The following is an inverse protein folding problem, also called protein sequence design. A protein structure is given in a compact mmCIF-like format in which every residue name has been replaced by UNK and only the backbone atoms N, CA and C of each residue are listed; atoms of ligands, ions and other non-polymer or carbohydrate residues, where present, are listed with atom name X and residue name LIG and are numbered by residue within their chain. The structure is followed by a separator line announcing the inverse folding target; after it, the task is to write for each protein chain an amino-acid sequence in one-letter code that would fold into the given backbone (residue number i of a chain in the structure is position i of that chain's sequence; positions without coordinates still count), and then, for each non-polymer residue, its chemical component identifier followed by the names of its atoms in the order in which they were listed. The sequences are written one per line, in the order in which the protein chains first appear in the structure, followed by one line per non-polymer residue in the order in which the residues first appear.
data_IF_362022411895
#
_entry.id   IF_362022411895
#
_cell.length_a   1.000
_cell.length_b   1.000
_cell.length_c   1.000
_cell.angle_alpha   90.00
_cell.angle_beta   90.00
_cell.angle_gamma   90.00
#
_symmetry.space_group_name_H-M   'P 1'
#
loop_
_entity.id
_entity.type
_entity.pdbx_description
1 polymer ?
#
# COMPACT_ATOMS: atom_id res chain seq x y z
N UNK A 1 16.88 4.38 -17.96
CA UNK A 1 16.22 5.42 -18.30
C UNK A 1 14.85 4.61 -17.57
N UNK A 2 14.77 5.41 -16.29
CA UNK A 2 14.36 5.27 -15.03
C UNK A 2 12.32 4.92 -14.93
N UNK A 3 12.03 4.19 -14.71
CA UNK A 3 10.66 4.17 -14.21
C UNK A 3 10.44 4.73 -12.82
N UNK A 4 9.78 4.99 -12.40
CA UNK A 4 9.76 6.44 -11.44
C UNK A 4 8.77 5.09 -10.62
N UNK A 5 9.03 3.95 -10.32
CA UNK A 5 8.85 3.17 -9.39
C UNK A 5 10.35 3.43 -8.38
N UNK A 6 10.10 4.02 -7.62
CA UNK A 6 11.47 3.66 -6.26
C UNK A 6 12.80 2.92 -6.49
N UNK A 7 13.40 2.82 -7.67
CA UNK A 7 14.18 2.15 -8.12
C UNK A 7 15.78 3.22 -8.60
N UNK A 8 15.91 3.48 -7.81
CA UNK A 8 16.65 5.19 -7.95
C UNK A 8 17.93 5.52 -7.42
N UNK A 9 18.94 4.44 -7.04
CA UNK A 9 20.37 4.53 -6.97
C UNK A 9 21.09 5.03 -5.82
N UNK A 10 21.11 4.62 -4.89
CA UNK A 10 21.55 4.91 -3.76
C UNK A 10 23.19 3.25 -3.85
N UNK A 11 24.33 3.56 -3.77
CA UNK A 11 25.24 2.73 -4.59
C UNK A 11 26.28 2.90 -3.12
N UNK A 12 26.27 2.38 -2.00
CA UNK A 12 27.23 2.07 -1.05
C UNK A 12 27.69 1.04 -1.01
N UNK A 13 29.06 1.03 -1.28
CA UNK A 13 29.76 -0.45 -1.51
C UNK A 13 30.12 -0.49 0.22
N UNK A 14 30.20 -1.52 0.58
CA UNK A 14 30.09 -2.30 1.85
C UNK A 14 30.77 -3.71 1.80
N UNK A 15 31.84 -4.06 2.27
CA UNK A 15 32.65 -5.49 2.43
C UNK A 15 32.64 -5.62 3.61
N UNK A 16 32.78 -7.59 3.84
CA UNK A 16 32.55 -7.93 5.01
C UNK A 16 31.45 -8.00 6.46
N UNK A 17 31.40 -8.92 7.24
CA UNK A 17 32.11 -10.21 7.48
C UNK A 17 31.06 -10.87 8.16
N UNK A 18 31.12 -12.14 8.41
CA UNK A 18 30.64 -13.28 9.13
C UNK A 18 30.72 -13.83 10.40
N UNK A 19 29.59 -13.49 11.54
CA UNK A 19 29.64 -14.05 12.41
C UNK A 19 28.02 -14.82 13.03
N UNK A 20 28.03 -15.84 13.03
CA UNK A 20 28.12 -16.56 14.35
C UNK A 20 26.78 -16.59 15.08
N UNK A 21 25.63 -17.44 15.11
CA UNK A 21 25.12 -18.03 15.97
C UNK A 21 25.10 -18.41 17.34
N UNK A 22 24.31 -18.30 18.17
CA UNK A 22 24.24 -18.59 19.47
C UNK A 22 23.04 -19.36 19.81
N UNK A 23 22.79 -21.09 20.38
CA UNK A 23 22.10 -21.44 20.35
C UNK A 23 21.23 -21.12 21.52
N UNK A 24 19.87 -22.41 21.84
CA UNK A 24 18.76 -21.99 22.75
C UNK A 24 18.67 -22.40 24.03
N UNK A 25 18.26 -21.51 25.14
CA UNK A 25 18.10 -21.46 26.38
C UNK A 25 16.74 -21.56 26.62
N UNK A 26 16.90 -22.07 27.93
CA UNK A 26 15.05 -23.59 28.17
C UNK A 26 14.27 -22.39 28.97
N UNK A 27 12.73 -22.90 28.58
CA UNK A 27 11.57 -22.44 29.51
C UNK A 27 12.16 -23.19 30.98
N UNK A 28 11.47 -22.06 32.02
CA UNK A 28 9.71 -22.48 32.12
C UNK A 28 8.87 -21.61 32.88
N UNK A 29 7.86 -21.65 32.69
CA UNK A 29 6.35 -22.16 33.98
C UNK A 29 5.47 -21.41 33.17
N UNK A 30 4.13 -22.24 33.39
CA UNK A 30 2.79 -21.84 33.33
C UNK A 30 2.69 -21.67 34.69
N UNK A 31 1.47 -20.68 35.58
CA UNK A 31 -0.14 -20.71 34.95
C UNK A 31 -0.82 -19.71 35.11
N UNK A 32 -1.77 -19.57 34.19
CA UNK A 32 -2.92 -18.76 34.75
C UNK A 32 -3.83 -19.23 33.75
N UNK A 33 -4.96 -19.45 34.21
CA UNK A 33 -6.66 -20.22 33.55
C UNK A 33 -7.03 -18.94 32.89
N UNK A 34 -7.68 -19.28 31.65
CA UNK A 34 -8.22 -18.15 30.75
C UNK A 34 -9.53 -18.36 31.26
N UNK A 35 -10.25 -16.95 31.51
CA UNK A 35 -11.58 -16.72 31.37
C UNK A 35 -12.50 -16.83 30.38
N UNK A 36 -13.69 -17.85 30.21
CA UNK A 36 -14.75 -18.27 29.10
C UNK A 36 -14.67 -17.18 28.34
N UNK A 37 -14.70 -17.00 27.34
CA UNK A 37 -15.20 -15.86 26.02
C UNK A 37 -16.38 -15.71 25.97
N UNK A 38 -16.66 -14.46 26.14
CA UNK A 38 -18.14 -14.10 25.79
C UNK A 38 -18.34 -14.66 24.27
N UNK A 39 -19.58 -15.18 24.39
CA UNK A 39 -20.02 -15.68 22.92
C UNK A 39 -20.23 -14.54 21.64
N UNK A 40 -19.70 -14.65 20.66
CA UNK A 40 -19.85 -13.39 20.08
C UNK A 40 -21.26 -13.39 19.17
N UNK A 41 -22.21 -11.91 19.63
CA UNK A 41 -22.92 -11.78 18.72
C UNK A 41 -23.27 -12.09 17.13
N UNK A 42 -24.16 -12.58 16.88
CA UNK A 42 -24.40 -13.47 15.59
C UNK A 42 -24.71 -12.08 14.85
N UNK A 43 -23.79 -11.98 13.57
CA UNK A 43 -23.69 -11.00 12.34
C UNK A 43 -25.22 -10.65 12.33
N UNK A 44 -25.72 -9.52 13.04
CA UNK A 44 -26.87 -9.24 11.80
C UNK A 44 -26.92 -8.90 10.30
N UNK A 45 -28.24 -9.75 9.47
CA UNK A 45 -27.63 -10.00 8.58
C UNK A 45 -28.09 -8.25 8.31
N UNK A 46 -27.07 -7.82 7.38
CA UNK A 46 -26.58 -6.73 7.12
C UNK A 46 -27.83 -6.78 5.58
N UNK A 47 -28.52 -5.37 5.56
CA UNK A 47 -29.57 -5.08 4.54
C UNK A 47 -28.95 -5.05 3.10
N UNK A 48 -29.49 -5.53 2.20
CA UNK A 48 -29.07 -6.26 0.69
C UNK A 48 -28.49 -4.28 0.25
N UNK A 49 -27.03 -4.44 -0.34
CA UNK A 49 -26.74 -3.71 -1.01
C UNK A 49 -27.38 -3.03 -2.16
N UNK A 50 -28.15 -2.00 -2.65
CA UNK A 50 -28.80 -1.62 -3.68
C UNK A 50 -28.14 -1.28 -4.70
N UNK A 51 -26.81 -0.89 -4.66
CA UNK A 51 -25.94 -0.19 -5.23
C UNK A 51 -25.85 -1.13 -6.51
N UNK A 52 -25.70 0.09 -7.75
CA UNK A 52 -25.30 -0.94 -8.99
C UNK A 52 -23.70 -1.48 -9.24
N UNK A 53 -23.34 -2.60 -9.49
CA UNK A 53 -21.93 -3.01 -9.98
C UNK A 53 -20.88 -1.69 -10.23
N UNK A 54 -21.25 -1.25 -11.02
CA UNK A 54 -20.41 0.36 -11.36
C UNK A 54 -20.06 0.95 -10.32
N UNK A 55 -20.96 1.38 -9.30
CA UNK A 55 -21.19 2.13 -8.18
C UNK A 55 -20.29 1.55 -7.21
N UNK A 56 -20.47 0.78 -6.90
CA UNK A 56 -20.14 -0.81 -6.09
C UNK A 56 -18.28 -0.78 -6.10
N UNK A 57 -17.91 -0.83 -7.06
CA UNK A 57 -16.55 -0.99 -7.73
C UNK A 57 -15.99 0.69 -7.31
N UNK A 58 -16.24 1.52 -7.96
CA UNK A 58 -16.07 2.86 -8.07
C UNK A 58 -15.85 3.22 -6.18
N UNK A 59 -16.38 2.89 -5.34
CA UNK A 59 -16.52 3.31 -4.18
C UNK A 59 -15.94 2.24 -3.03
N UNK A 60 -15.60 1.12 -3.83
CA UNK A 60 -15.04 0.09 -2.50
C UNK A 60 -13.95 0.44 -2.13
N UNK A 61 -12.53 1.01 -2.60
CA UNK A 61 -11.30 1.58 -1.93
C UNK A 61 -11.82 2.89 -1.14
N UNK A 62 -12.53 3.87 -1.34
CA UNK A 62 -13.03 4.66 -0.18
C UNK A 62 -13.87 4.05 0.98
N UNK A 63 -14.84 3.30 1.00
CA UNK A 63 -14.96 2.66 1.69
C UNK A 63 -14.31 2.23 2.42
N UNK A 64 -13.31 2.12 2.47
CA UNK A 64 -12.02 1.18 3.39
C UNK A 64 -11.44 1.75 4.64
N UNK A 65 -12.29 3.46 4.10
CA UNK A 65 -11.84 4.43 5.00
C UNK A 65 -12.55 4.64 6.27
N UNK A 66 -14.04 4.26 5.76
CA UNK A 66 -14.90 4.48 6.75
C UNK A 66 -14.63 4.34 8.22
N UNK A 67 -13.62 3.15 8.86
CA UNK A 67 -13.54 2.44 10.16
C UNK A 67 -11.79 3.52 10.34
N UNK A 68 -11.45 4.49 9.50
CA UNK A 68 -10.31 5.17 9.94
C UNK A 68 -8.73 4.25 9.95
N UNK A 69 -9.07 3.19 10.17
CA UNK A 69 -7.95 2.61 9.88
C UNK A 69 -7.93 1.32 9.63
N UNK A 70 -6.75 0.85 8.62
CA UNK A 70 -6.55 -0.50 8.05
C UNK A 70 -5.11 -0.75 7.39
N UNK A 71 -5.48 -2.10 7.26
CA UNK A 71 -4.10 -2.83 6.22
C UNK A 71 -3.77 -2.91 4.61
N UNK A 72 -2.82 -2.63 4.15
CA UNK A 72 -2.67 -3.00 2.78
C UNK A 72 -1.39 -3.78 2.25
N UNK A 73 -1.59 -4.23 1.41
CA UNK A 73 -0.34 -4.89 1.09
C UNK A 73 -0.59 -4.95 -0.73
N UNK A 74 0.58 -4.28 -1.22
CA UNK A 74 0.84 -4.01 -2.85
C UNK A 74 1.70 -4.69 -3.06
N UNK A 75 1.46 -5.81 -4.51
CA UNK A 75 2.31 -6.45 -4.89
C UNK A 75 2.26 -6.01 -6.50
N UNK A 76 3.66 -5.45 -6.86
CA UNK A 76 3.94 -5.64 -8.32
C UNK A 76 4.77 -6.37 -9.05
N UNK A 77 4.40 -6.49 -10.24
CA UNK A 77 5.07 -7.88 -10.86
C UNK A 77 5.22 -7.34 -12.56
N UNK A 78 6.55 -7.37 -12.60
CA UNK A 78 7.19 -6.56 -14.67
C UNK A 78 6.98 -8.27 -14.66
N UNK A 79 6.23 -8.81 -16.25
CA UNK A 79 6.12 -10.16 -16.63
C UNK A 79 5.79 -10.79 -15.22
N UNK A 80 7.12 -12.10 -14.92
CA UNK A 80 7.13 -13.35 -14.74
C UNK A 80 8.38 -12.70 -13.08
N UNK A 81 8.43 -11.33 -13.02
CA UNK A 81 9.41 -10.99 -12.33
C UNK A 81 8.84 -10.33 -10.84
N UNK A 82 8.77 -10.33 -9.40
CA UNK A 82 8.38 -9.37 -8.65
C UNK A 82 9.29 -8.53 -8.53
N UNK A 83 8.89 -7.67 -9.08
CA UNK A 83 9.63 -5.52 -8.86
C UNK A 83 8.89 -4.95 -7.47
N UNK A 84 8.09 -4.99 -6.90
CA UNK A 84 8.40 -4.46 -5.31
C UNK A 84 6.92 -5.52 -4.31
N UNK A 85 6.96 -5.54 -3.51
CA UNK A 85 6.07 -5.55 -2.18
C UNK A 85 6.13 -4.86 -1.17
N UNK A 86 5.01 -4.24 -0.89
CA UNK A 86 4.57 -3.08 -0.08
C UNK A 86 3.57 -3.39 1.26
N UNK A 87 3.95 -3.94 2.30
CA UNK A 87 3.20 -3.77 3.00
C UNK A 87 2.62 -2.61 4.20
N UNK A 88 1.42 -1.67 4.32
CA UNK A 88 0.89 -0.62 4.73
C UNK A 88 0.07 -0.78 6.13
N UNK A 89 0.40 -0.31 7.19
CA UNK A 89 -0.69 -0.23 8.10
C UNK A 89 -0.54 1.24 8.46
N UNK A 90 -2.11 2.12 8.27
CA UNK A 90 -2.43 3.55 8.44
C UNK A 90 -3.56 3.53 9.25
N UNK A 91 -3.58 4.80 10.18
CA UNK A 91 -4.62 5.43 10.92
C UNK A 91 -4.85 6.46 10.07
N UNK A 92 -5.87 6.66 9.51
CA UNK A 92 -6.38 8.43 8.73
C UNK A 92 -6.57 9.36 9.77
N UNK A 93 -6.82 9.20 11.08
CA UNK A 93 -7.23 9.90 12.30
C UNK A 93 -6.14 10.13 13.26
N UNK A 94 -5.32 9.45 13.39
CA UNK A 94 -4.02 10.17 14.02
C UNK A 94 -2.66 10.57 13.21
N UNK A 95 -3.40 10.28 11.65
CA UNK A 95 -2.25 10.73 10.33
C UNK A 95 -1.31 9.85 10.84
N UNK A 96 -0.95 8.59 10.84
CA UNK A 96 0.45 7.90 11.23
C UNK A 96 -0.16 6.44 10.50
N UNK A 97 1.56 6.60 9.60
CA UNK A 97 1.42 5.25 8.71
C UNK A 97 2.88 4.64 9.23
N UNK A 98 2.76 3.10 8.76
CA UNK A 98 3.94 2.73 8.34
C UNK A 98 3.94 1.92 7.41
N UNK A 99 4.80 1.67 6.29
CA UNK A 99 4.98 1.16 5.21
C UNK A 99 6.22 0.62 5.18
N UNK A 100 6.32 -0.82 5.08
CA UNK A 100 7.78 -1.47 4.59
C UNK A 100 7.50 -1.93 3.45
N UNK A 101 8.76 -1.81 2.29
CA UNK A 101 8.91 -2.06 1.21
C UNK A 101 10.28 -2.77 1.17
N UNK A 102 9.74 -3.83 -0.12
CA UNK A 102 10.62 -4.81 -0.70
C UNK A 102 11.04 -4.75 -1.95
N UNK A 103 11.94 -3.92 -2.21
CA UNK A 103 12.37 -4.59 -3.92
C UNK A 103 13.39 -5.27 -3.64
N UNK A 104 14.55 -4.86 -4.70
CA UNK A 104 16.32 -5.61 -4.17
C UNK A 104 16.51 -4.97 -3.09
N UNK A 105 16.11 -3.60 -2.32
CA UNK A 105 16.14 -3.34 -1.50
C UNK A 105 15.21 -3.34 -0.26
N UNK A 106 15.22 -3.35 1.41
CA UNK A 106 14.48 -3.22 2.01
C UNK A 106 14.11 -1.63 2.31
N UNK A 107 12.94 -1.20 2.51
CA UNK A 107 12.99 0.13 2.99
C UNK A 107 11.14 0.19 4.88
N UNK A 108 11.86 0.78 5.54
CA UNK A 108 11.10 0.48 5.90
C UNK A 108 10.32 2.15 6.27
N UNK A 109 9.38 2.79 6.39
CA UNK A 109 9.47 4.45 6.66
C UNK A 109 7.74 4.35 7.42
N UNK A 110 8.21 5.54 8.18
CA UNK A 110 7.31 5.91 9.20
C UNK A 110 6.84 7.10 9.36
N UNK A 111 5.30 6.91 8.38
CA UNK A 111 4.58 8.93 9.04
C UNK A 111 4.22 9.14 10.06
N UNK A 112 4.47 10.31 10.45
CA UNK A 112 4.18 10.97 11.10
C UNK A 112 3.30 12.26 11.31
N UNK A 113 2.18 12.74 11.08
CA UNK A 113 1.65 14.01 10.27
C UNK A 113 2.51 14.78 8.97
N UNK A 114 3.47 15.41 8.93
CA UNK A 114 3.86 15.66 7.83
C UNK A 114 5.41 15.29 7.73
N UNK A 115 5.71 14.65 9.03
CA UNK A 115 7.29 14.14 9.02
C UNK A 115 6.96 12.66 8.70
N UNK A 116 8.20 12.46 7.86
CA UNK A 116 8.50 10.77 7.29
C UNK A 116 9.85 10.56 7.80
N UNK A 117 10.30 9.21 8.49
CA UNK A 117 11.47 8.69 9.27
C UNK A 117 11.58 7.33 8.07
N UNK A 118 12.22 6.87 7.31
CA UNK A 118 13.29 6.76 6.31
C UNK A 118 14.29 5.51 7.19
N UNK A 119 13.87 4.39 7.05
CA UNK A 119 14.87 3.51 7.69
C UNK A 119 15.22 2.72 6.05
N UNK A 120 16.36 2.87 5.41
CA UNK A 120 16.92 1.72 4.20
C UNK A 120 17.79 0.76 4.72
N UNK A 121 17.91 -0.12 4.27
CA UNK A 121 18.71 -1.53 5.04
C UNK A 121 18.90 -2.21 4.29
N UNK A 122 20.51 -2.58 3.63
CA UNK A 122 21.38 -3.51 3.11
C UNK A 122 20.43 -4.53 4.30
N UNK A 123 19.96 -4.88 5.51
CA UNK A 123 19.93 -5.94 6.10
C UNK A 123 18.74 -5.59 6.95
N UNK A 124 17.23 -6.35 7.08
CA UNK A 124 16.26 -5.69 8.30
C UNK A 124 17.08 -5.91 9.52
N UNK A 125 17.35 -4.13 10.04
CA UNK A 125 18.00 -4.32 11.53
C UNK A 125 18.97 -2.65 11.63
N UNK A 126 19.09 -2.39 10.37
CA UNK A 126 19.73 -0.70 10.60
C UNK A 126 19.31 0.03 11.53
N UNK A 127 19.87 0.48 12.85
CA UNK A 127 18.87 1.28 13.62
C UNK A 127 18.96 2.53 13.47
N UNK A 128 19.07 2.83 12.43
CA UNK A 128 18.98 4.64 12.13
C UNK A 128 18.02 4.90 11.12
N UNK A 129 17.07 5.67 11.20
CA UNK A 129 16.43 6.36 10.38
C UNK A 129 16.34 7.44 10.19
N UNK A 130 16.63 8.42 8.95
CA UNK A 130 16.59 9.48 8.03
C UNK A 130 15.40 10.44 8.75
N UNK A 131 15.20 11.48 8.75
CA UNK A 131 13.53 12.19 9.59
C UNK A 131 13.90 12.99 7.92
N UNK A 132 12.55 12.92 7.39
CA UNK A 132 12.48 14.31 6.53
C UNK A 132 10.95 14.86 6.08
N UNK A 133 10.81 15.91 6.38
CA UNK A 133 9.78 16.60 6.08
C UNK A 133 9.26 16.66 4.91
N UNK A 134 7.57 16.31 4.51
CA UNK A 134 7.23 16.35 3.40
C UNK A 134 6.58 17.45 2.63
N UNK A 135 7.14 18.75 3.28
CA UNK A 135 7.21 20.31 2.85
C UNK A 135 8.21 20.70 2.18
N UNK A 136 9.42 20.03 2.85
CA UNK A 136 10.56 20.10 1.98
C UNK A 136 11.13 19.09 0.76
N UNK A 137 9.76 18.03 0.54
CA UNK A 137 10.28 17.26 -0.55
C UNK A 137 9.80 18.44 -1.93
N UNK A 138 10.68 17.89 -2.89
CA UNK A 138 9.77 18.49 -4.93
C UNK A 138 8.56 18.10 -4.51
N UNK A 139 8.01 18.63 -5.43
CA UNK A 139 6.34 18.67 -5.62
C UNK A 139 6.39 17.31 -6.63
N UNK A 140 7.22 16.51 -7.18
CA UNK A 140 6.90 14.90 -7.76
C UNK A 140 7.83 14.10 -7.32
N UNK A 141 8.40 14.76 -6.06
CA UNK A 141 9.04 13.06 -5.05
C UNK A 141 8.39 12.14 -5.38
N UNK A 142 8.41 10.64 -5.47
CA UNK A 142 7.73 9.49 -4.90
C UNK A 142 7.42 9.64 -3.53
N UNK A 143 8.20 9.78 -2.48
CA UNK A 143 7.99 9.33 -1.36
C UNK A 143 6.61 10.47 -1.20
N UNK A 144 6.22 11.31 -1.72
CA UNK A 144 4.42 12.33 -1.35
C UNK A 144 3.66 11.24 -1.83
N UNK A 145 3.97 10.46 -2.78
CA UNK A 145 3.23 9.48 -3.29
C UNK A 145 3.06 8.24 -2.62
N UNK A 146 4.30 7.75 -1.71
CA UNK A 146 3.95 6.66 -1.13
C UNK A 146 3.04 6.74 0.11
N UNK A 147 2.38 7.06 0.27
CA UNK A 147 1.34 7.28 1.28
C UNK A 147 0.00 7.92 1.13
N UNK A 148 0.02 8.29 -0.33
CA UNK A 148 -1.26 8.84 -0.71
C UNK A 148 -2.18 7.78 -1.32
N UNK A 149 -2.69 7.22 -0.49
CA UNK A 149 -4.17 6.17 -0.63
C UNK A 149 -4.38 6.29 -2.43
N UNK A 150 -4.93 7.57 -2.58
CA UNK A 150 -5.51 7.43 -3.82
C UNK A 150 -5.11 7.38 -4.52
N UNK A 151 -3.48 6.98 -4.79
CA UNK A 151 -1.98 7.09 -6.02
C UNK A 151 -2.71 5.51 -6.75
N UNK A 152 -2.82 4.81 -5.31
CA UNK A 152 -2.49 3.03 -5.18
C UNK A 152 -4.38 2.40 -5.54
N UNK A 153 -5.47 3.48 -5.74
CA UNK A 153 -6.62 2.69 -6.09
C UNK A 153 -7.15 3.70 -7.32
N UNK A 154 -6.43 4.71 -8.18
CA UNK A 154 -6.40 5.47 -8.51
C UNK A 154 -7.31 4.86 -9.97
N UNK A 155 -6.78 4.07 -10.51
CA UNK A 155 -7.62 3.31 -11.61
C UNK A 155 -8.81 3.03 -11.36
N UNK A 156 -9.77 2.77 -10.17
CA UNK A 156 -11.00 2.57 -10.01
C UNK A 156 -11.96 4.33 -10.56
N UNK A 157 -11.53 5.24 -10.66
CA UNK A 157 -11.95 6.69 -11.04
C UNK A 157 -11.97 6.50 -12.20
N UNK A 158 -11.33 5.58 -12.98
CA UNK A 158 -11.42 5.02 -14.44
C UNK A 158 -12.40 4.23 -15.22
N UNK A 159 -13.21 3.30 -13.89
CA UNK A 159 -14.00 2.37 -14.35
C UNK A 159 -15.30 2.60 -15.13
N UNK A 160 -15.34 1.92 -16.57
CA UNK A 160 -16.37 1.75 -17.42
C UNK A 160 -17.39 0.69 -17.61
N UNK A 161 -16.75 -0.13 -17.11
CA UNK A 161 -17.90 -1.82 -17.01
C UNK A 161 -17.10 -2.20 -15.69
N UNK A 162 -18.19 -3.03 -15.33
CA UNK A 162 -18.02 -3.72 -14.02
C UNK A 162 -19.13 -4.89 -14.17
N UNK A 163 -18.82 -5.60 -13.94
CA UNK A 163 -19.76 -7.33 -13.37
C UNK A 163 -19.78 -7.42 -12.02
N UNK A 164 -20.74 -8.39 -11.33
CA UNK A 164 -20.44 -9.12 -10.68
C UNK A 164 -20.49 -10.85 -10.92
N UNK A 165 -19.37 -11.31 -10.65
CA UNK A 165 -19.01 -12.72 -11.56
C UNK A 165 -18.94 -14.18 -10.37
N UNK A 166 -18.78 -13.14 -9.11
CA UNK A 166 -19.10 -14.34 -8.03
C UNK A 166 -19.44 -13.74 -6.59
N UNK A 167 -20.21 -14.25 -5.81
CA UNK A 167 -20.81 -14.13 -4.57
C UNK A 167 -20.39 -15.14 -3.66
N UNK A 168 -19.86 -15.09 -2.38
CA UNK A 168 -19.80 -16.16 -1.39
C UNK A 168 -19.35 -15.51 -0.16
N UNK A 169 -20.22 -15.75 0.65
CA UNK A 169 -20.44 -15.41 2.37
C UNK A 169 -20.20 -14.07 2.62
N UNK A 170 -21.22 -13.37 2.17
CA UNK A 170 -21.28 -12.14 1.85
C UNK A 170 -19.94 -11.46 1.02
N UNK A 171 -18.65 -12.43 0.53
CA UNK A 171 -17.83 -11.43 -0.62
C UNK A 171 -18.62 -11.33 -1.69
N UNK A 172 -18.12 -10.32 -2.42
CA UNK A 172 -18.15 -10.11 -3.30
C UNK A 172 -17.22 -9.94 -4.70
N UNK A 173 -17.11 -10.63 -5.96
CA UNK A 173 -15.86 -10.22 -6.90
C UNK A 173 -16.64 -9.73 -7.96
N UNK A 174 -15.70 -8.62 -8.67
CA UNK A 174 -16.38 -7.87 -10.11
C UNK A 174 -14.76 -8.11 -10.31
N UNK A 175 -15.57 -8.61 -12.45
CA UNK A 175 -14.51 -8.14 -13.51
C UNK A 175 -15.68 -7.06 -14.30
N UNK A 176 -14.35 -6.13 -14.39
CA UNK A 176 -14.59 -5.04 -15.59
C UNK A 176 -13.20 -4.47 -16.33
N UNK A 177 -13.41 -3.85 -16.79
CA UNK A 177 -12.35 -2.26 -17.61
C UNK A 177 -12.44 -1.22 -17.34
N UNK A 178 -11.03 -0.63 -16.82
CA UNK A 178 -11.08 0.90 -16.76
C UNK A 178 -10.80 1.59 -17.90
N UNK A 179 -10.77 2.59 -18.28
CA UNK A 179 -10.19 3.83 -18.69
C UNK A 179 -9.40 4.66 -17.91
N UNK A 180 -7.94 4.74 -18.36
CA UNK A 180 -6.88 5.22 -17.66
C UNK A 180 -7.05 6.96 -18.15
N UNK A 181 -7.53 6.91 -18.93
CA UNK A 181 -7.62 8.86 -19.15
C UNK A 181 -8.97 9.35 -18.69
N UNK A 182 -10.01 8.32 -18.50
CA UNK A 182 -11.23 8.89 -17.35
C UNK A 182 -10.24 8.45 -15.85
N UNK A 183 -9.51 7.83 -15.32
CA UNK A 183 -8.83 7.58 -14.26
C UNK A 183 -8.48 8.57 -13.81
N UNK A 184 -7.37 9.46 -15.02
CA UNK A 184 -6.94 10.39 -14.47
C UNK A 184 -7.33 11.94 -14.14
N UNK A 185 -8.85 11.49 -14.80
CA UNK A 185 -9.60 13.20 -15.55
C UNK A 185 -10.60 12.51 -13.33
N UNK A 186 -10.86 11.89 -13.13
CA UNK A 186 -11.15 11.71 -12.21
C UNK A 186 -10.82 11.96 -10.63
N UNK A 187 -9.08 11.80 -10.46
CA UNK A 187 -8.12 11.62 -9.63
C UNK A 187 -8.12 13.45 -8.97
N UNK A 188 -7.67 13.47 -7.91
CA UNK A 188 -7.37 14.47 -7.09
C UNK A 188 -6.39 14.95 -7.54
N UNK A 189 -6.17 16.66 -7.35
CA UNK A 189 -5.03 17.34 -8.01
C UNK A 189 -3.46 16.62 -7.47
N UNK A 190 -3.01 16.37 -6.40
CA UNK A 190 -1.73 15.09 -6.51
C UNK A 190 -1.72 14.38 -6.95
N UNK A 191 -3.08 13.56 -7.24
CA UNK A 191 -2.41 12.23 -7.91
C UNK A 191 -1.96 12.00 -9.74
N UNK A 192 -2.44 13.48 -10.10
CA UNK A 192 -2.77 13.14 -11.53
C UNK A 192 -1.83 13.64 -12.17
N UNK A 193 -0.47 14.35 -11.49
CA UNK A 193 0.91 13.85 -12.49
C UNK A 193 1.03 12.53 -12.62
N UNK A 194 1.18 11.29 -11.22
CA UNK A 194 1.75 10.37 -11.35
C UNK A 194 0.75 9.57 -11.94
N UNK A 195 -0.28 9.76 -12.33
CA UNK A 195 -1.47 8.65 -12.66
C UNK A 195 -0.59 9.17 -14.34
N UNK A 196 -0.65 10.73 -14.87
CA UNK A 196 -0.19 10.88 -16.22
C UNK A 196 0.89 9.97 -16.41
N UNK A 197 2.10 9.66 -15.85
CA UNK A 197 3.07 9.13 -16.28
C UNK A 197 2.55 7.86 -16.13
N UNK A 198 1.54 6.61 -15.67
CA UNK A 198 1.00 5.52 -15.68
C UNK A 198 0.65 5.62 -17.68
N UNK A 199 -0.01 6.62 -17.37
CA UNK A 199 -1.29 6.61 -18.67
C UNK A 199 -0.20 6.99 -20.16
N UNK A 200 0.87 7.44 -19.74
CA UNK A 200 1.65 7.65 -21.34
C UNK A 200 2.31 6.11 -21.49
N UNK A 201 2.61 5.23 -20.44
CA UNK A 201 3.46 4.18 -20.52
C UNK A 201 2.41 3.22 -20.49
N UNK A 202 0.98 3.14 -21.00
CA UNK A 202 -0.36 2.16 -20.79
C UNK A 202 -0.20 1.79 -22.61
N UNK A 203 -0.14 0.91 -22.96
CA UNK A 203 -0.29 0.18 -24.59
C UNK A 203 -2.08 -0.08 -24.28
N UNK A 204 -2.12 -0.42 -23.06
CA UNK A 204 -3.79 -1.21 -23.17
C UNK A 204 -4.52 -0.03 -22.26
N UNK A 205 -4.22 1.48 -22.62
CA UNK A 205 -4.70 2.50 -21.45
C UNK A 205 -6.49 2.91 -20.96
N UNK A 206 -7.06 2.56 -22.94
CA UNK A 206 -8.50 2.65 -22.68
C UNK A 206 -9.83 1.88 -22.00
N UNK A 207 -8.61 0.53 -22.06
CA UNK A 207 -9.22 -1.05 -21.60
C UNK A 207 -8.44 -2.08 -20.41
N UNK A 208 -8.29 -1.00 -19.44
CA UNK A 208 -6.92 -1.71 -18.63
C UNK A 208 -8.02 -3.04 -17.68
N UNK A 209 -7.73 -4.55 -17.74
CA UNK A 209 -9.02 -5.67 -17.53
C UNK A 209 -8.42 -5.62 -15.82
N UNK A 210 -9.46 -5.37 -15.01
CA UNK A 210 -9.32 -5.84 -13.32
C UNK A 210 -10.40 -6.60 -12.94
N UNK A 211 -10.05 -7.12 -12.09
CA UNK A 211 -10.60 -7.95 -10.80
C UNK A 211 -10.73 -7.55 -9.62
N UNK A 212 -12.08 -7.55 -9.01
CA UNK A 212 -11.90 -6.57 -7.67
C UNK A 212 -12.80 -7.23 -6.82
N UNK A 213 -12.32 -7.65 -4.99
CA UNK A 213 -13.22 -8.12 -4.71
C UNK A 213 -13.77 -7.48 -3.13
N UNK A 214 -15.15 -7.47 -3.05
CA UNK A 214 -15.30 -6.38 -1.93
C UNK A 214 -15.90 -7.62 -0.39
N UNK A 215 -16.17 -7.14 0.40
CA UNK A 215 -16.82 -7.46 1.83
C UNK A 215 -18.44 -7.55 1.79
N UNK A 216 -19.37 -7.76 2.60
CA UNK A 216 -20.81 -7.69 2.83
C UNK A 216 -20.85 -5.75 2.69
N UNK A 217 -19.80 -5.00 3.43
CA UNK A 217 -19.91 -3.52 3.91
C UNK A 217 -19.46 -3.05 2.41
N UNK A 218 -19.13 -3.85 1.42
CA UNK A 218 -18.32 -3.04 -0.52
C UNK A 218 -16.72 -2.16 0.11
N UNK A 219 -16.51 -3.12 0.92
CA UNK A 219 -15.31 -2.40 1.11
C UNK A 219 -14.28 -3.48 0.42
N UNK A 220 -12.98 -2.60 -0.07
CA UNK A 220 -12.29 -3.28 -1.17
C UNK A 220 -11.63 -4.49 -0.11
N UNK A 221 -11.24 -5.84 -0.46
CA UNK A 221 -10.75 -6.42 0.16
C UNK A 221 -9.34 -6.56 -0.98
N UNK A 222 -9.52 -7.05 -2.57
CA UNK A 222 -8.23 -7.32 -3.29
C UNK A 222 -8.85 -6.34 -4.42
N UNK A 223 -7.62 -5.69 -4.61
CA UNK A 223 -7.59 -5.46 -6.37
C UNK A 223 -6.73 -6.10 -7.17
N UNK A 224 -7.01 -6.68 -8.37
CA UNK A 224 -5.66 -7.01 -9.57
C UNK A 224 -6.34 -6.29 -10.63
N UNK A 225 -5.31 -5.46 -11.32
CA UNK A 225 -5.34 -5.02 -12.58
C UNK A 225 -3.50 -5.30 -13.54
N UNK A 226 -3.88 -5.05 -14.72
CA UNK A 226 -2.50 -5.34 -15.23
C UNK A 226 -2.84 -4.28 -16.76
N UNK A 227 -1.70 -3.40 -16.50
CA UNK A 227 -0.83 -2.45 -17.56
C UNK A 227 -0.15 -2.86 -18.42
N UNK A 228 -0.24 -2.69 -19.54
CA UNK A 228 0.82 -3.69 -20.31
C UNK A 228 1.79 -2.16 -20.47
N UNK A 229 2.82 -2.09 -20.81
CA UNK A 229 3.80 -1.37 -21.30
C UNK A 229 5.20 -1.45 -21.93
N UNK A 230 5.70 -1.15 -23.00
CA UNK A 230 6.98 -1.08 -23.67
C UNK A 230 7.63 -2.31 -23.18
N UNK A 231 7.90 -2.14 -21.61
CA UNK A 231 8.98 -3.56 -21.34
C UNK A 231 8.12 -4.83 -20.56
N UNK A 232 6.63 -4.67 -20.96
CA UNK A 232 5.91 -5.61 -20.91
C UNK A 232 5.06 -5.57 -19.45
N UNK A 233 3.44 -6.68 -19.62
CA UNK A 233 2.50 -6.57 -18.63
C UNK A 233 3.35 -6.25 -17.25
N UNK A 234 3.14 -4.96 -16.84
CA UNK A 234 2.95 -4.59 -15.37
C UNK A 234 1.76 -5.14 -14.93
N UNK A 235 1.71 -5.93 -13.61
CA UNK A 235 0.56 -6.61 -12.83
C UNK A 235 0.62 -5.93 -11.40
N UNK A 236 -0.53 -5.25 -10.71
CA UNK A 236 -0.55 -4.73 -9.08
C UNK A 236 -1.60 -5.52 -8.78
N UNK A 237 -1.19 -6.05 -7.70
CA UNK A 237 -2.25 -6.88 -6.95
C UNK A 237 -2.40 -6.12 -5.22
N UNK A 238 -3.35 -5.59 -4.95
CA UNK A 238 -3.54 -4.93 -4.25
C UNK A 238 -4.68 -5.74 -2.88
N UNK A 239 -4.29 -6.28 -2.22
CA UNK A 239 -5.29 -6.91 -0.65
C UNK A 239 -5.29 -5.07 0.44
N UNK A 240 -6.46 -5.32 0.91
CA UNK A 240 -7.03 -4.52 1.84
C UNK A 240 -7.65 -5.48 2.93
N UNK A 241 -7.21 -5.13 4.30
CA UNK A 241 -7.89 -5.72 5.42
C UNK A 241 -7.53 -5.23 6.39
N UNK A 242 -7.72 -5.62 7.91
CA UNK A 242 -7.68 -4.93 9.09
C UNK A 242 -8.52 -4.00 9.56
N UNK A 243 -9.82 -3.84 8.60
CA UNK A 243 -10.55 -2.17 9.04
C UNK A 243 -10.58 -2.34 10.61
N UNK A 244 -10.64 -0.84 11.23
CA UNK A 244 -11.38 -0.75 12.17
C UNK A 244 -10.31 -1.24 13.36
N UNK A 245 -9.53 -1.97 12.86
CA UNK A 245 -8.34 -2.65 13.34
C UNK A 245 -7.29 -1.33 13.95
N UNK A 246 -7.07 -0.99 15.65
CA UNK A 246 -6.43 0.15 15.90
C UNK A 246 -4.99 -0.45 15.66
N UNK A 247 -4.72 0.68 14.73
CA UNK A 247 -3.17 0.83 14.41
C UNK A 247 -2.13 1.11 15.76
N UNK A 248 -1.13 0.67 16.31
CA UNK A 248 -0.40 1.18 16.82
C UNK A 248 1.12 1.69 16.22
N UNK A 249 2.06 2.49 15.93
CA UNK A 249 3.35 2.85 15.19
C UNK A 249 4.11 3.69 16.19
N UNK A 250 4.93 2.83 16.88
CA UNK A 250 5.97 3.65 17.75
C UNK A 250 7.06 4.12 17.34
N UNK A 251 7.59 5.60 17.32
CA UNK A 251 8.24 6.70 17.31
C UNK A 251 10.02 5.72 17.52
N UNK A 252 10.46 6.08 16.81
CA UNK A 252 11.77 5.37 17.06
C UNK A 252 12.30 6.37 18.16
N UNK A 253 13.19 5.88 19.02
CA UNK A 253 14.27 7.09 19.67
C UNK A 253 14.50 8.21 18.96
N UNK A 254 14.84 9.06 19.62
CA UNK A 254 15.70 10.62 19.24
C UNK A 254 17.20 10.02 18.67
N UNK A 255 17.82 9.43 19.91
CA UNK A 255 19.21 8.75 19.15
C UNK A 255 19.18 8.04 17.48
N UNK A 256 17.87 7.22 17.10
CA UNK A 256 17.93 6.40 16.06
C UNK A 256 17.39 7.64 14.86
N UNK A 257 17.52 8.53 15.34
CA UNK A 257 16.60 9.88 13.86
C UNK A 257 17.63 10.62 14.06
N UNK A 258 18.09 10.83 12.17
CA UNK A 258 18.74 11.80 11.67
C UNK A 258 18.35 12.43 11.17
N UNK A 259 18.60 13.83 11.03
CA UNK A 259 18.03 15.23 10.03
C UNK A 259 18.46 14.77 8.56
N UNK A 260 17.61 14.42 7.70
CA UNK A 260 17.90 14.60 5.92
C UNK A 260 19.03 15.60 5.99
N UNK A 261 19.81 15.29 5.02
CA UNK A 261 20.62 16.80 4.61
C UNK A 261 19.98 16.90 3.56
N UNK A 262 20.56 18.39 2.96
CA UNK A 262 20.05 19.17 2.07
C UNK A 262 20.47 17.97 0.64
N UNK A 263 21.49 17.29 0.31
CA UNK A 263 21.88 16.12 -0.74
C UNK A 263 20.71 15.57 -0.81
N UNK A 264 20.38 14.42 0.26
CA UNK A 264 19.32 13.66 0.50
C UNK A 264 18.06 14.18 0.04
N UNK A 265 17.44 15.38 0.51
CA UNK A 265 16.39 16.28 -0.57
C UNK A 265 16.53 16.25 -1.41
N UNK A 266 17.31 16.55 -2.40
CA UNK A 266 17.96 16.74 -3.25
C UNK A 266 17.39 15.40 -4.04
N UNK A 267 17.96 14.59 -3.52
CA UNK A 267 17.79 13.14 -4.01
C UNK A 267 16.45 12.31 -4.19
N UNK A 268 15.34 12.90 -3.23
CA UNK A 268 14.10 12.33 -2.75
C UNK A 268 13.16 13.26 -3.68
#
# INVERSE_FOLDING_TARGET
MIIPLLIGALLLSACGDTAATPAPTAAPASPSTPASPSTPAAPTSAAPDTRDDLTVTKEAFERGFVEKTFSMAVQISLGESQAAKIDMTVDVEADVAKLTMMTDEYAEMLKFGDEILIKQADTPGADTFVRVEIGKLRAGSPLRGAFDLAEHSGILGGVVAARKVEETAGKRIYEGTADLHKAVAAAPAKARASMRATLRQAGNAKAVPFRLGVDEQGRLLHLAYQVTTAQGPVRTLIQMGGHGTGVTVARPKPEQVKEATAEQYAAL
#
